data_IF_505293135370
#
_entry.id   IF_505293135370
#
_cell.length_a   1.000
_cell.length_b   1.000
_cell.length_c   1.000
_cell.angle_alpha   90.00
_cell.angle_beta   90.00
_cell.angle_gamma   90.00
#
_symmetry.space_group_name_H-M   'P 1'
#
loop_
_entity.id
_entity.type
_entity.pdbx_description
1 polymer ?
#
# COMPACT_ATOMS: atom_id res chain seq x y z
N UNK A 1 23.10 9.76 96.74
CA UNK A 1 23.72 8.14 95.85
C UNK A 1 22.83 8.07 94.27
N UNK A 2 21.77 9.29 94.49
CA UNK A 2 20.90 9.28 93.04
C UNK A 2 21.17 9.38 91.73
N UNK A 3 22.35 9.91 91.81
CA UNK A 3 22.83 10.88 90.40
C UNK A 3 23.28 9.49 89.14
N UNK A 4 23.60 8.55 89.73
CA UNK A 4 24.38 7.76 88.73
C UNK A 4 23.14 6.92 88.31
N UNK A 5 22.11 6.34 89.16
CA UNK A 5 20.86 5.67 88.43
C UNK A 5 20.11 6.09 88.03
N UNK A 6 20.13 7.30 88.29
CA UNK A 6 19.04 8.66 87.15
C UNK A 6 19.76 8.65 85.77
N UNK A 7 20.95 8.65 85.59
CA UNK A 7 21.88 8.66 84.47
C UNK A 7 21.43 7.84 83.75
N UNK A 8 22.09 6.45 84.18
CA UNK A 8 21.75 4.80 83.51
C UNK A 8 20.19 4.96 83.03
N UNK A 9 19.24 5.32 83.95
CA UNK A 9 17.89 5.05 83.37
C UNK A 9 17.53 6.21 81.88
N UNK A 10 18.17 7.62 82.43
CA UNK A 10 17.53 8.45 81.42
C UNK A 10 18.52 8.47 79.88
N UNK A 11 19.72 7.20 80.32
CA UNK A 11 20.03 6.98 79.12
C UNK A 11 19.15 5.66 77.96
N UNK A 12 19.14 4.86 79.23
CA UNK A 12 18.38 3.82 78.62
C UNK A 12 16.82 3.92 78.08
N UNK A 13 16.50 5.10 78.33
CA UNK A 13 15.34 5.80 77.70
C UNK A 13 15.48 6.18 76.50
N UNK A 14 16.47 7.02 76.72
CA UNK A 14 16.73 7.27 75.76
C UNK A 14 17.20 6.74 74.13
N UNK A 15 17.51 5.57 74.58
CA UNK A 15 18.23 4.53 73.61
C UNK A 15 17.07 3.76 73.17
N UNK A 16 16.27 3.44 74.19
CA UNK A 16 14.25 2.99 73.58
C UNK A 16 13.91 4.26 72.92
N UNK A 17 13.60 5.47 72.74
CA UNK A 17 13.18 6.39 72.00
C UNK A 17 14.34 6.46 70.54
N UNK A 18 15.27 6.28 70.57
CA UNK A 18 16.38 6.20 69.09
C UNK A 18 15.88 4.77 68.75
N UNK A 19 15.62 3.86 68.99
CA UNK A 19 15.13 2.98 69.00
C UNK A 19 13.32 3.01 68.25
N UNK A 20 12.66 3.15 69.05
CA UNK A 20 11.47 3.65 68.21
C UNK A 20 11.37 4.58 67.08
N UNK A 21 12.35 5.80 67.38
CA UNK A 21 12.30 6.44 66.13
C UNK A 21 12.26 5.85 64.94
N UNK A 22 13.61 4.86 64.98
CA UNK A 22 14.24 4.15 63.76
C UNK A 22 13.82 3.86 63.30
N UNK A 23 12.61 2.90 63.91
CA UNK A 23 11.36 1.59 63.06
C UNK A 23 10.64 2.42 62.69
N UNK A 24 9.95 3.40 63.04
CA UNK A 24 9.19 4.26 62.71
C UNK A 24 9.51 4.72 61.10
N UNK A 25 11.12 5.33 61.41
CA UNK A 25 11.00 6.12 60.21
C UNK A 25 11.29 4.62 58.71
N UNK A 26 11.86 3.25 59.60
CA UNK A 26 12.13 2.18 58.30
C UNK A 26 10.27 1.87 57.97
N UNK A 27 9.56 1.83 58.80
CA UNK A 27 8.23 1.32 58.06
C UNK A 27 7.96 2.68 57.02
N UNK A 28 8.24 4.07 57.73
CA UNK A 28 7.81 5.37 56.58
C UNK A 28 8.52 4.74 55.38
N UNK A 29 9.76 4.45 55.27
CA UNK A 29 10.67 4.14 54.23
C UNK A 29 10.30 2.60 53.36
N UNK A 30 9.86 2.21 53.74
CA UNK A 30 9.44 0.51 53.32
C UNK A 30 7.54 0.92 52.37
N UNK A 31 7.07 1.82 53.55
CA UNK A 31 5.86 1.85 52.87
C UNK A 31 6.17 3.00 51.70
N UNK A 32 6.80 4.06 51.50
CA UNK A 32 7.19 5.18 50.92
C UNK A 32 7.75 3.89 49.56
N UNK A 33 8.68 3.00 49.51
CA UNK A 33 9.43 2.27 48.59
C UNK A 33 8.19 1.22 47.94
N UNK A 34 7.29 1.05 48.49
CA UNK A 34 6.43 -0.13 47.98
C UNK A 34 5.14 0.76 47.04
N UNK A 35 4.79 2.41 47.87
CA UNK A 35 3.85 2.81 46.99
C UNK A 35 4.49 3.37 45.96
N UNK A 36 6.03 3.60 45.43
CA UNK A 36 6.74 4.35 44.19
C UNK A 36 6.98 2.29 43.27
N UNK A 37 6.57 1.19 44.24
CA UNK A 37 6.82 0.24 43.40
C UNK A 37 5.70 0.02 42.73
N UNK A 38 4.55 -0.16 43.62
CA UNK A 38 3.08 0.58 42.75
C UNK A 38 2.63 1.24 41.53
N UNK A 39 3.05 2.03 42.04
CA UNK A 39 3.45 3.46 40.64
C UNK A 39 3.93 2.75 39.48
N UNK A 40 5.01 2.46 39.97
CA UNK A 40 6.28 1.54 38.54
C UNK A 40 5.01 1.08 37.89
N UNK A 41 4.78 -0.14 38.43
CA UNK A 41 3.91 -0.97 38.03
C UNK A 41 3.08 -0.49 37.17
N UNK A 42 2.05 0.70 37.94
CA UNK A 42 1.09 1.17 37.56
C UNK A 42 1.25 1.64 36.34
N UNK A 43 2.17 2.34 35.77
CA UNK A 43 3.12 2.94 34.48
C UNK A 43 3.62 2.34 33.77
N UNK A 44 3.87 1.77 34.27
CA UNK A 44 4.68 0.25 33.26
C UNK A 44 3.39 -0.56 32.54
N UNK A 45 2.16 -0.85 33.07
CA UNK A 45 1.20 -1.09 32.36
C UNK A 45 0.16 -0.47 31.97
N UNK A 46 0.14 1.28 31.96
CA UNK A 46 -0.74 2.52 31.69
C UNK A 46 0.05 2.29 30.26
N UNK A 47 1.78 2.32 29.93
CA UNK A 47 2.72 2.58 29.09
C UNK A 47 2.42 0.97 28.43
N UNK A 48 2.29 0.07 28.56
CA UNK A 48 2.02 -1.19 27.69
C UNK A 48 0.80 -1.02 27.10
N UNK A 49 -0.44 -0.40 27.67
CA UNK A 49 -1.84 -0.32 27.00
C UNK A 49 -1.94 1.15 26.40
N UNK A 50 -0.99 1.57 26.30
CA UNK A 50 -0.99 2.99 25.77
C UNK A 50 0.17 2.61 24.26
N UNK A 51 0.78 1.62 24.37
CA UNK A 51 1.61 1.51 23.40
C UNK A 51 0.61 0.34 22.66
N UNK A 52 -0.57 -0.72 23.01
CA UNK A 52 -1.23 -1.05 21.80
C UNK A 52 -2.32 -0.27 21.75
N UNK A 53 -2.49 0.84 22.24
CA UNK A 53 -3.60 1.75 21.89
C UNK A 53 -3.01 2.67 21.11
N UNK A 54 -2.08 3.13 20.91
CA UNK A 54 -1.24 3.98 19.84
C UNK A 54 -0.48 3.44 18.70
N UNK A 55 -0.13 1.88 18.71
CA UNK A 55 -0.17 1.44 17.80
C UNK A 55 -1.16 0.89 16.54
N UNK A 56 -2.48 1.26 17.65
CA UNK A 56 -3.46 0.61 16.04
C UNK A 56 -4.01 2.08 15.41
N UNK A 57 -3.80 2.37 14.52
CA UNK A 57 -4.04 3.00 13.84
C UNK A 57 -5.30 2.13 12.74
N UNK A 58 -7.04 2.46 12.79
CA UNK A 58 -7.36 1.93 12.79
C UNK A 58 -8.09 2.14 10.90
N UNK A 59 -7.60 1.24 10.06
CA UNK A 59 -7.48 1.16 8.96
C UNK A 59 -8.69 0.38 8.32
N UNK A 60 -10.38 0.41 8.10
CA UNK A 60 -11.40 -0.27 7.77
C UNK A 60 -11.60 -1.60 9.22
N UNK A 61 -11.25 -0.78 10.23
CA UNK A 61 -11.92 -1.69 11.30
C UNK A 61 -11.42 -2.55 11.59
N UNK A 62 -9.86 -2.78 10.99
CA UNK A 62 -8.57 -3.82 11.28
C UNK A 62 -7.85 -2.66 12.52
N UNK A 63 -7.38 -3.17 13.55
CA UNK A 63 -6.39 -2.37 14.42
C UNK A 63 -4.69 -2.78 13.53
N UNK A 64 -3.97 -2.06 12.96
CA UNK A 64 -2.62 -2.22 12.05
C UNK A 64 -1.97 -0.94 12.85
N UNK A 65 -0.70 -1.72 13.00
CA UNK A 65 0.69 -1.14 13.11
C UNK A 65 0.92 -0.02 13.05
N UNK A 66 1.36 0.86 13.22
CA UNK A 66 2.29 2.50 12.70
C UNK A 66 3.13 1.42 11.24
N UNK A 67 4.11 0.18 11.45
CA UNK A 67 4.80 0.18 10.42
C UNK A 67 4.06 -0.71 9.48
N UNK A 68 2.49 -1.43 9.76
CA UNK A 68 1.97 -2.05 8.59
C UNK A 68 0.68 -1.30 8.11
N UNK A 69 0.36 -0.13 8.52
CA UNK A 69 0.17 1.12 7.71
C UNK A 69 0.55 1.29 6.85
N UNK A 70 1.87 2.24 7.04
CA UNK A 70 2.82 2.68 5.98
C UNK A 70 2.99 1.65 5.22
N UNK A 71 3.10 0.48 5.20
CA UNK A 71 3.46 -0.67 4.45
C UNK A 71 2.79 -0.69 3.66
N UNK A 72 1.24 -0.81 3.92
CA UNK A 72 0.27 -0.84 3.12
C UNK A 72 -0.46 0.26 2.27
N UNK A 73 -0.16 1.82 2.96
CA UNK A 73 -0.41 2.87 2.38
C UNK A 73 0.65 2.68 0.73
N UNK A 74 2.00 2.75 1.18
CA UNK A 74 2.67 2.48 -0.02
C UNK A 74 2.86 1.55 -0.71
N UNK A 75 2.32 -0.12 -0.43
CA UNK A 75 1.91 -0.96 -1.38
C UNK A 75 0.89 -0.34 -2.51
N UNK A 76 -0.04 0.25 -2.13
CA UNK A 76 -1.35 0.72 -3.05
C UNK A 76 -0.91 2.02 -3.55
N UNK A 77 0.17 2.97 -3.36
CA UNK A 77 1.00 3.89 -3.68
C UNK A 77 2.06 3.57 -5.14
N UNK A 78 2.16 1.76 -4.70
CA UNK A 78 3.46 1.06 -5.69
C UNK A 78 2.79 0.84 -6.59
N UNK A 79 1.49 0.16 -6.45
CA UNK A 79 0.37 -0.19 -7.38
C UNK A 79 0.08 0.77 -8.29
N UNK A 80 -0.35 1.70 -7.84
CA UNK A 80 -1.05 2.87 -8.70
C UNK A 80 0.21 3.46 -9.55
N UNK A 81 1.37 3.90 -8.86
CA UNK A 81 2.36 4.29 -9.92
C UNK A 81 2.87 3.37 -10.91
N UNK A 82 2.71 2.25 -10.58
CA UNK A 82 2.87 1.01 -11.46
C UNK A 82 1.85 0.97 -12.89
N UNK A 83 0.78 1.46 -12.21
CA UNK A 83 -0.60 1.35 -13.57
C UNK A 83 -0.67 2.57 -13.90
N UNK A 84 0.05 3.32 -13.74
CA UNK A 84 -0.39 4.93 -14.17
C UNK A 84 0.98 4.83 -15.00
N UNK A 85 2.12 4.39 -15.20
CA UNK A 85 3.30 3.78 -15.75
C UNK A 85 3.15 3.11 -16.97
N UNK A 86 1.87 1.88 -16.97
CA UNK A 86 1.64 1.35 -18.03
C UNK A 86 0.80 1.93 -18.93
N UNK A 87 -0.07 2.87 -18.23
CA UNK A 87 -0.85 3.35 -19.11
C UNK A 87 -0.35 4.15 -19.76
N UNK A 88 0.64 5.21 -19.00
CA UNK A 88 1.35 6.32 -19.77
C UNK A 88 2.02 5.58 -21.37
N UNK A 89 2.93 4.68 -20.74
CA UNK A 89 3.78 4.04 -21.87
C UNK A 89 2.86 3.01 -23.14
N UNK A 90 1.39 2.82 -22.69
CA UNK A 90 0.72 2.28 -23.46
C UNK A 90 0.07 3.40 -24.24
N UNK A 91 0.05 4.97 -23.63
CA UNK A 91 -0.79 5.86 -24.80
C UNK A 91 0.88 6.42 -25.64
N UNK A 92 1.74 6.19 -24.85
CA UNK A 92 2.65 7.40 -25.61
C UNK A 92 2.94 6.04 -26.83
N UNK A 93 3.00 4.43 -26.61
CA UNK A 93 3.31 3.73 -27.65
C UNK A 93 1.69 3.44 -28.63
N UNK A 94 0.74 4.32 -28.20
CA UNK A 94 -0.76 4.15 -28.80
C UNK A 94 -0.85 4.89 -29.71
N UNK A 95 -0.45 6.60 -29.19
CA UNK A 95 0.09 7.33 -30.28
C UNK A 95 0.71 7.25 -31.48
N UNK A 96 1.60 6.01 -31.71
CA UNK A 96 2.49 5.33 -32.55
C UNK A 96 1.13 4.34 -33.37
N UNK A 97 1.03 3.88 -32.42
CA UNK A 97 0.03 2.49 -33.08
C UNK A 97 -1.31 2.63 -33.69
N UNK A 98 -2.00 3.80 -32.97
CA UNK A 98 -3.29 3.93 -33.59
C UNK A 98 -2.82 4.96 -34.78
N UNK A 99 -2.01 5.76 -35.31
CA UNK A 99 -1.82 6.24 -36.69
C UNK A 99 -0.96 5.14 -37.38
N UNK A 100 -0.29 4.31 -37.14
CA UNK A 100 -0.10 3.39 -37.88
C UNK A 100 -1.14 2.58 -38.80
N UNK A 101 -1.68 1.96 -37.64
CA UNK A 101 -3.16 1.27 -37.67
C UNK A 101 -4.27 1.99 -38.66
N UNK A 102 -4.08 3.23 -38.84
CA UNK A 102 -4.94 4.50 -39.56
C UNK A 102 -4.41 4.28 -40.66
N UNK A 103 -3.04 4.12 -40.78
CA UNK A 103 -2.43 4.32 -42.31
C UNK A 103 -2.55 2.76 -43.00
N UNK A 104 -2.08 2.40 -42.20
CA UNK A 104 -2.04 0.79 -42.67
C UNK A 104 -4.08 -0.02 -43.08
N UNK A 105 -4.64 0.98 -42.50
CA UNK A 105 -6.12 0.28 -42.54
C UNK A 105 -6.27 1.06 -44.07
N UNK A 106 -5.92 2.55 -44.14
CA UNK A 106 -5.84 3.52 -45.20
C UNK A 106 -5.01 2.42 -46.65
N UNK A 107 -4.54 2.13 -46.50
CA UNK A 107 -3.33 1.39 -47.46
C UNK A 107 -4.14 -0.34 -48.32
N UNK A 108 -4.53 -0.99 -47.30
CA UNK A 108 -5.55 -2.19 -47.34
C UNK A 108 -6.19 -1.39 -48.36
N UNK A 109 -7.19 -0.90 -47.92
CA UNK A 109 -8.43 0.05 -48.09
C UNK A 109 -8.33 0.32 -49.59
N UNK A 110 -7.42 1.05 -50.05
CA UNK A 110 -6.56 1.48 -51.57
C UNK A 110 -6.49 0.63 -52.38
N UNK A 111 -6.16 -1.18 -51.67
CA UNK A 111 -5.61 -2.08 -52.81
C UNK A 111 -6.44 -2.83 -52.85
N UNK A 112 -7.48 -2.80 -51.96
CA UNK A 112 -8.71 -3.55 -52.21
C UNK A 112 -9.58 -2.65 -53.44
N UNK A 113 -9.59 -1.59 -53.32
CA UNK A 113 -10.49 -0.71 -53.98
C UNK A 113 -9.63 -0.87 -55.62
N UNK A 114 -8.48 -0.81 -55.94
CA UNK A 114 -8.39 -1.00 -56.99
C UNK A 114 -7.67 -2.21 -57.44
N UNK A 115 -8.14 -3.54 -56.67
CA UNK A 115 -8.23 -4.85 -56.79
C UNK A 115 -9.72 -4.97 -57.31
N UNK A 116 -10.50 -4.55 -56.90
CA UNK A 116 -11.94 -4.57 -57.56
C UNK A 116 -12.07 -3.73 -58.80
N UNK A 117 -11.60 -2.80 -58.84
CA UNK A 117 -11.39 -2.30 -60.44
C UNK A 117 -10.85 -2.98 -61.07
N UNK A 118 -9.67 -3.28 -61.35
CA UNK A 118 -9.01 -4.37 -62.51
C UNK A 118 -9.60 -5.48 -62.52
N UNK A 119 -10.34 -6.35 -61.39
CA UNK A 119 -11.56 -7.74 -61.56
C UNK A 119 -12.24 -7.55 -62.05
N UNK A 120 -12.98 -5.70 -62.15
CA UNK A 120 -14.17 -5.34 -63.27
C UNK A 120 -13.58 -5.23 -64.29
N UNK A 121 -12.64 -4.21 -64.66
CA UNK A 121 -11.83 -4.62 -65.95
C UNK A 121 -11.34 -5.68 -66.93
N UNK A 122 -10.69 -7.09 -65.82
CA UNK A 122 -10.60 -8.02 -66.87
C UNK A 122 -11.99 -8.55 -66.67
N UNK A 123 -13.01 -8.86 -65.99
CA UNK A 123 -14.38 -9.41 -66.37
C UNK A 123 -14.95 -8.57 -67.50
N UNK A 124 -15.04 -6.95 -67.64
CA UNK A 124 -15.41 -6.36 -69.07
C UNK A 124 -14.62 -7.02 -70.28
N UNK A 125 -13.19 -7.23 -70.18
CA UNK A 125 -12.47 -7.38 -71.48
C UNK A 125 -12.74 -8.98 -71.83
N UNK A 126 -12.93 -10.02 -70.74
CA UNK A 126 -13.35 -11.23 -70.94
C UNK A 126 -14.72 -11.38 -71.74
N UNK A 127 -15.51 -10.40 -71.44
CA UNK A 127 -16.87 -10.54 -71.83
C UNK A 127 -16.78 -10.27 -73.73
N UNK A 128 -16.12 -8.74 -73.51
CA UNK A 128 -15.99 -8.27 -75.17
C UNK A 128 -15.36 -9.27 -75.58
N UNK A 129 -14.14 -9.84 -75.80
CA UNK A 129 -13.71 -10.79 -75.92
C UNK A 129 -14.71 -12.27 -76.42
N UNK A 130 -15.40 -12.27 -75.88
CA UNK A 130 -16.25 -13.72 -76.09
C UNK A 130 -16.81 -13.27 -76.91
N UNK A 131 -17.88 -11.81 -76.73
CA UNK A 131 -18.64 -11.49 -77.65
C UNK A 131 -18.41 -11.29 -79.12
N UNK A 132 -16.88 -10.81 -79.31
CA UNK A 132 -16.27 -10.90 -80.67
C UNK A 132 -16.26 -12.14 -81.03
N UNK A 133 -15.84 -13.14 -80.64
CA UNK A 133 -15.42 -14.33 -80.62
C UNK A 133 -16.72 -15.38 -81.35
N UNK A 134 -18.09 -15.32 -80.70
CA UNK A 134 -19.00 -15.07 -80.52
C UNK A 134 -19.83 -14.47 -82.18
N UNK A 135 -19.26 -13.03 -82.61
CA UNK A 135 -20.17 -12.52 -84.10
C UNK A 135 -19.08 -13.19 -84.89
N UNK A 136 -18.06 -13.66 -84.71
CA UNK A 136 -17.20 -14.01 -85.84
C UNK A 136 -17.85 -15.32 -85.75
N UNK A 137 -17.88 -15.95 -85.44
CA UNK A 137 -18.02 -17.68 -85.68
C UNK A 137 -19.73 -17.57 -86.32
N UNK A 138 -20.21 -16.66 -85.58
CA UNK A 138 -22.00 -16.54 -86.55
C UNK A 138 -21.45 -15.89 -88.07
N UNK A 139 -20.76 -14.83 -88.05
CA UNK A 139 -20.20 -14.65 -89.56
C UNK A 139 -19.95 -15.55 -90.55
N UNK A 140 -19.19 -16.28 -89.78
CA UNK A 140 -18.08 -17.49 -90.73
C UNK A 140 -19.06 -18.80 -91.15
N UNK A 141 -20.66 -18.60 -90.08
CA UNK A 141 -21.70 -19.77 -90.25
C UNK A 141 -22.75 -19.74 -91.10
N UNK A 142 -22.40 -18.40 -91.68
CA UNK A 142 -23.77 -18.13 -92.65
C UNK A 142 -22.84 -17.92 -94.17
#
# INVERSE_FOLDING_TARGET
MNSFEGKLSDTLSRYQNEIAVAENEERAAKKTADSLRSEVQELTTNLEETQKLVDGIFFLGIPMTKSGYNALVWSIVAILVIALGVVYYLFYNSHKVTRQTKIDKARVDNELEELRKTSHEKQVKIKRELQTALNKLEEHNR
#
